data_IF_215092962424
#
_entry.id   IF_215092962424
#
_cell.length_a   1.000
_cell.length_b   1.000
_cell.length_c   1.000
_cell.angle_alpha   90.00
_cell.angle_beta   90.00
_cell.angle_gamma   90.00
#
_symmetry.space_group_name_H-M   'P 1'
#
loop_
_entity.id
_entity.type
_entity.pdbx_description
1 polymer ?
#
# COMPACT_ATOMS: atom_id res chain seq x y z
N UNK A 1 32.16 64.61 68.33
CA UNK A 1 32.56 64.07 66.87
C UNK A 1 31.82 62.90 66.80
N UNK A 2 30.56 63.43 66.04
CA UNK A 2 30.28 61.42 65.53
C UNK A 2 30.52 61.71 64.13
N UNK A 3 31.07 60.33 63.71
CA UNK A 3 30.96 60.04 62.75
C UNK A 3 29.94 59.61 62.50
N UNK A 4 29.08 59.87 60.66
CA UNK A 4 28.06 59.36 59.85
C UNK A 4 28.56 58.32 59.45
N UNK A 5 28.11 57.00 59.23
CA UNK A 5 28.43 55.94 58.17
C UNK A 5 28.35 56.33 56.91
N UNK A 6 28.82 56.22 55.94
CA UNK A 6 28.60 56.28 54.42
C UNK A 6 27.75 55.61 53.82
N UNK A 7 27.03 55.57 53.24
CA UNK A 7 26.08 54.10 52.37
C UNK A 7 26.70 53.99 51.01
N UNK A 8 26.76 52.46 50.87
CA UNK A 8 27.74 52.00 49.83
C UNK A 8 26.22 51.72 48.85
N UNK A 9 26.62 52.36 47.85
CA UNK A 9 25.62 51.80 46.90
C UNK A 9 25.99 51.16 46.01
N UNK A 10 25.35 49.88 45.57
CA UNK A 10 25.90 48.99 44.85
C UNK A 10 26.38 49.50 43.67
N UNK A 11 27.49 49.00 43.09
CA UNK A 11 28.57 49.56 41.79
C UNK A 11 27.43 49.09 40.41
N UNK A 12 26.75 49.94 39.82
CA UNK A 12 26.09 49.82 38.67
C UNK A 12 26.49 48.30 37.45
N UNK A 13 27.95 47.81 37.33
CA UNK A 13 28.67 46.71 37.35
C UNK A 13 27.30 45.40 37.62
N UNK A 14 27.10 45.17 39.28
CA UNK A 14 26.22 44.42 39.43
C UNK A 14 25.00 44.25 38.78
N UNK A 15 23.75 45.44 38.80
CA UNK A 15 22.98 45.82 38.14
C UNK A 15 22.84 45.17 37.01
N UNK A 16 24.17 45.50 36.19
CA UNK A 16 24.41 45.31 34.34
C UNK A 16 24.20 43.87 34.35
N UNK A 17 25.04 42.51 35.45
CA UNK A 17 24.96 41.29 35.39
C UNK A 17 24.55 40.57 35.80
N UNK A 18 23.10 41.39 36.72
CA UNK A 18 21.44 40.56 36.58
C UNK A 18 21.25 41.24 35.79
N UNK A 19 20.96 41.75 35.37
CA UNK A 19 20.14 41.72 33.67
C UNK A 19 20.64 41.31 32.90
N UNK A 20 21.90 40.88 32.82
CA UNK A 20 22.43 40.02 31.44
C UNK A 20 22.24 38.09 32.04
N UNK A 21 22.27 38.26 32.93
CA UNK A 21 21.46 36.97 33.72
C UNK A 21 20.47 36.74 33.02
N UNK A 22 19.05 37.38 33.39
CA UNK A 22 17.99 37.26 33.89
C UNK A 22 17.38 37.01 31.89
N UNK A 23 17.94 38.18 30.99
CA UNK A 23 17.71 38.07 29.50
C UNK A 23 18.64 36.82 28.81
N UNK A 24 19.28 36.05 29.54
CA UNK A 24 20.24 34.85 28.95
C UNK A 24 18.98 33.86 29.68
N UNK A 25 18.51 33.73 30.62
CA UNK A 25 17.56 33.11 31.25
C UNK A 25 15.78 32.72 30.55
N UNK A 26 15.62 34.22 30.13
CA UNK A 26 14.40 34.61 29.33
C UNK A 26 14.64 33.71 27.60
N UNK A 27 16.20 33.99 26.95
CA UNK A 27 16.28 33.33 25.90
C UNK A 27 16.35 32.05 25.86
N UNK A 28 16.67 31.42 26.79
CA UNK A 28 17.06 29.86 27.14
C UNK A 28 15.70 29.33 27.17
N UNK A 29 14.83 30.21 27.57
CA UNK A 29 13.17 29.32 28.02
C UNK A 29 12.09 29.41 26.15
N UNK A 30 12.69 29.87 25.83
CA UNK A 30 11.73 29.97 24.29
C UNK A 30 12.49 29.19 23.00
N UNK A 31 13.31 28.40 23.84
CA UNK A 31 13.99 27.42 22.75
C UNK A 31 13.75 25.64 23.35
N UNK A 32 12.45 25.83 23.65
CA UNK A 32 12.02 24.15 23.93
C UNK A 32 10.20 24.09 23.63
N UNK A 33 9.92 24.33 22.90
CA UNK A 33 8.39 23.89 21.90
C UNK A 33 8.87 23.67 20.62
N UNK A 34 9.52 22.37 20.75
CA UNK A 34 9.47 21.84 19.33
C UNK A 34 8.54 21.43 19.60
N UNK A 35 7.98 21.41 18.48
CA UNK A 35 6.67 21.31 17.93
C UNK A 35 6.54 19.74 17.49
N UNK A 36 5.68 19.27 18.94
CA UNK A 36 6.37 17.64 18.61
C UNK A 36 5.10 17.09 17.83
N UNK A 37 5.91 16.85 16.84
CA UNK A 37 5.32 16.05 15.28
C UNK A 37 4.42 14.86 15.86
N UNK A 38 2.98 14.55 15.79
CA UNK A 38 2.52 15.33 14.70
C UNK A 38 1.73 16.11 16.17
N UNK A 39 1.47 17.16 15.81
CA UNK A 39 0.31 18.16 16.30
C UNK A 39 -0.84 18.66 15.64
N UNK A 40 -1.15 17.94 14.09
CA UNK A 40 -2.14 18.10 13.03
C UNK A 40 -2.88 17.04 12.92
N UNK A 41 -3.99 17.16 12.06
CA UNK A 41 -4.30 15.93 11.66
C UNK A 41 -3.48 15.16 10.72
N UNK A 42 -3.09 14.06 10.13
CA UNK A 42 -2.65 13.81 8.94
C UNK A 42 -3.36 13.07 8.13
N UNK A 43 -3.23 13.36 6.92
CA UNK A 43 -3.85 12.92 5.65
C UNK A 43 -3.17 11.51 4.58
N UNK A 44 -3.89 10.70 4.46
CA UNK A 44 -3.27 9.36 3.91
C UNK A 44 -3.95 9.78 2.22
N UNK A 45 -3.60 9.88 1.16
CA UNK A 45 -4.06 9.34 0.22
C UNK A 45 -3.82 7.96 -0.32
N UNK A 46 -5.04 7.28 -0.17
CA UNK A 46 -5.25 5.85 -0.98
C UNK A 46 -5.69 5.99 -2.98
N UNK A 47 -4.47 5.67 -3.38
CA UNK A 47 -3.95 6.11 -4.94
C UNK A 47 -5.50 5.08 -5.75
N UNK A 48 -6.17 4.17 -4.95
CA UNK A 48 -7.19 3.46 -5.95
C UNK A 48 -8.90 3.84 -5.39
N UNK A 49 -9.85 3.38 -5.98
CA UNK A 49 -11.16 4.25 -5.69
C UNK A 49 -11.61 3.40 -4.04
N UNK A 50 -12.51 3.72 -3.41
CA UNK A 50 -13.26 3.54 -2.10
C UNK A 50 -13.77 1.76 -2.32
N UNK A 51 -13.43 0.69 -1.25
CA UNK A 51 -13.86 -0.56 -1.71
C UNK A 51 -13.05 -1.40 -1.65
N UNK A 52 -12.06 -1.09 -2.60
CA UNK A 52 -10.67 -1.80 -3.26
C UNK A 52 -9.95 -2.50 -1.88
N UNK A 53 -9.05 -2.81 -2.06
CA UNK A 53 -7.83 -4.26 -1.40
C UNK A 53 -7.07 -2.34 -0.80
N UNK A 54 -6.85 -1.61 -1.26
CA UNK A 54 -5.91 -0.79 -0.71
C UNK A 54 -6.43 -0.19 0.61
N UNK A 55 -7.52 0.67 0.30
CA UNK A 55 -8.52 1.15 0.34
C UNK A 55 -9.11 0.59 2.41
N UNK A 56 -9.54 -0.30 1.90
CA UNK A 56 -9.96 -1.78 3.04
C UNK A 56 -8.57 -1.74 4.21
N UNK A 57 -7.28 -1.99 3.56
CA UNK A 57 -6.01 -2.15 4.38
C UNK A 57 -5.67 -0.86 4.96
N UNK A 58 -6.24 0.35 3.86
CA UNK A 58 -5.30 1.81 4.96
C UNK A 58 -6.67 2.16 5.91
N UNK A 59 -7.86 2.04 6.06
CA UNK A 59 -8.75 1.92 7.13
C UNK A 59 -8.44 1.14 8.31
N UNK A 60 -8.01 -0.05 7.96
CA UNK A 60 -7.93 -1.05 9.12
C UNK A 60 -6.87 -0.61 10.19
N UNK A 61 -5.53 0.13 9.30
CA UNK A 61 -4.49 0.79 9.67
C UNK A 61 -4.93 1.94 10.69
N UNK A 62 -5.32 2.86 9.37
CA UNK A 62 -5.77 4.05 9.99
C UNK A 62 -6.27 4.35 10.98
N UNK A 63 -7.15 3.56 11.25
CA UNK A 63 -8.49 3.61 12.39
C UNK A 63 -7.92 3.65 14.08
N UNK A 64 -6.60 2.36 14.40
CA UNK A 64 -5.98 2.44 15.62
C UNK A 64 -5.04 3.33 15.39
N UNK A 65 -4.38 3.71 14.32
CA UNK A 65 -3.29 4.90 14.11
C UNK A 65 -3.51 5.78 14.62
N UNK A 66 -5.10 6.70 14.86
CA UNK A 66 -5.29 7.63 15.08
C UNK A 66 -4.74 7.49 16.98
N UNK A 67 -5.13 6.49 17.66
CA UNK A 67 -5.09 6.68 19.09
C UNK A 67 -3.26 6.69 19.12
N UNK A 68 -2.59 5.84 18.78
CA UNK A 68 -1.24 6.07 18.77
C UNK A 68 -1.14 7.05 18.51
N UNK A 69 -1.26 7.99 17.16
CA UNK A 69 -0.61 9.07 17.47
C UNK A 69 -1.10 10.62 18.17
N UNK A 70 -2.23 10.25 18.18
CA UNK A 70 -2.57 11.19 19.50
C UNK A 70 -3.42 12.27 18.60
N UNK A 71 -3.38 12.05 17.02
CA UNK A 71 -4.35 12.79 15.84
C UNK A 71 -4.93 12.33 15.08
N UNK A 72 -5.97 12.92 14.50
CA UNK A 72 -7.03 12.39 12.98
C UNK A 72 -5.91 11.77 12.40
N UNK A 73 -5.86 10.80 11.58
CA UNK A 73 -5.71 9.98 10.66
C UNK A 73 -7.07 9.88 9.42
N UNK A 74 -6.88 10.90 8.62
CA UNK A 74 -7.82 10.71 7.34
C UNK A 74 -7.36 10.25 6.02
N UNK A 75 -8.67 8.91 5.66
CA UNK A 75 -8.19 8.52 4.20
C UNK A 75 -8.98 9.40 3.16
N UNK A 76 -8.39 9.59 2.43
CA UNK A 76 -8.82 10.29 0.95
C UNK A 76 -8.48 9.53 -0.08
N UNK A 77 -9.60 9.31 -1.25
CA UNK A 77 -9.15 8.32 -2.18
C UNK A 77 -8.99 9.39 -3.51
N UNK A 78 -7.59 8.64 -3.97
CA UNK A 78 -7.72 9.35 -5.73
C UNK A 78 -6.81 8.71 -6.52
N UNK A 79 -7.87 8.04 -7.28
CA UNK A 79 -7.45 7.02 -8.12
C UNK A 79 -7.43 7.08 -9.35
N UNK A 80 -6.94 6.71 -10.10
CA UNK A 80 -6.55 7.21 -11.70
C UNK A 80 -5.23 6.87 -12.36
N UNK A 81 -4.88 6.26 -13.63
CA UNK A 81 -3.99 5.91 -14.49
C UNK A 81 -3.18 5.30 -13.55
N UNK A 82 -3.43 4.53 -13.12
CA UNK A 82 -2.86 3.24 -12.37
C UNK A 82 -2.27 3.54 -10.87
N UNK A 83 -2.64 4.67 -10.18
CA UNK A 83 -2.54 5.17 -9.42
C UNK A 83 -1.89 6.25 -9.08
N UNK A 84 -0.92 6.58 -10.47
CA UNK A 84 -0.13 7.94 -10.79
C UNK A 84 -0.78 8.80 -10.19
N UNK A 85 -2.34 9.19 -10.57
CA UNK A 85 -2.99 10.86 -9.57
C UNK A 85 -2.40 10.86 -8.32
N UNK A 86 -2.69 9.57 -7.40
CA UNK A 86 -2.88 9.98 -6.24
C UNK A 86 -0.88 9.91 -5.98
N UNK A 87 -0.36 8.71 -6.52
CA UNK A 87 0.94 9.28 -6.41
C UNK A 87 1.80 10.33 -6.77
N UNK A 88 1.33 11.28 -7.79
CA UNK A 88 2.11 13.03 -7.93
C UNK A 88 1.56 13.32 -7.13
N UNK A 89 0.14 13.60 -6.22
CA UNK A 89 -0.68 14.38 -4.70
C UNK A 89 0.39 13.93 -4.04
N UNK A 90 0.78 13.40 -3.62
CA UNK A 90 1.50 12.95 -2.49
C UNK A 90 3.08 13.52 -2.72
N UNK A 91 3.73 13.01 -3.89
CA UNK A 91 5.44 13.25 -4.02
C UNK A 91 5.34 14.79 -3.91
N UNK A 92 4.72 15.32 -4.66
CA UNK A 92 4.47 16.99 -4.59
C UNK A 92 3.96 17.22 -3.40
N UNK A 93 3.45 17.32 -2.31
CA UNK A 93 2.66 17.20 -0.88
C UNK A 93 4.07 18.01 -0.36
N UNK A 94 4.39 18.68 0.78
CA UNK A 94 4.98 19.07 1.82
C UNK A 94 5.86 17.81 2.39
N UNK A 95 7.05 18.10 2.47
CA UNK A 95 7.89 16.67 3.09
C UNK A 95 7.78 16.70 4.71
N UNK A 96 6.66 17.25 5.18
CA UNK A 96 6.56 17.23 6.77
C UNK A 96 5.82 15.90 7.27
N UNK A 97 5.58 14.95 7.15
CA UNK A 97 4.96 14.10 7.42
C UNK A 97 3.45 13.65 7.26
N UNK A 98 2.90 15.12 7.55
CA UNK A 98 0.96 15.29 7.33
C UNK A 98 0.52 14.70 5.94
N UNK A 99 1.42 14.64 5.00
CA UNK A 99 0.32 14.02 4.16
C UNK A 99 1.53 12.26 3.25
N UNK A 100 0.73 11.42 3.66
CA UNK A 100 0.87 10.06 3.52
C UNK A 100 0.13 9.34 1.88
N UNK A 101 1.04 8.26 1.47
CA UNK A 101 0.30 7.89 0.77
C UNK A 101 0.06 6.02 0.81
N UNK A 102 -1.20 5.41 0.76
CA UNK A 102 -1.17 3.85 0.81
C UNK A 102 -1.50 3.58 -0.44
N UNK A 103 -0.76 2.56 -1.18
CA UNK A 103 -0.47 2.44 -2.64
C UNK A 103 -0.08 0.50 -2.54
N UNK A 104 -0.47 -0.01 -2.76
CA UNK A 104 0.01 -1.37 -4.29
C UNK A 104 0.91 -0.93 -4.49
N UNK A 105 2.49 -1.96 -3.81
CA UNK A 105 3.43 -1.77 -4.69
C UNK A 105 3.65 -1.69 -6.48
N UNK A 106 2.47 -2.20 -6.96
CA UNK A 106 2.35 -1.93 -8.43
C UNK A 106 2.59 -0.60 -8.89
N UNK A 107 2.12 0.55 -8.21
CA UNK A 107 2.58 2.39 -8.61
C UNK A 107 4.37 2.30 -8.31
N UNK A 108 5.01 1.64 -7.50
CA UNK A 108 6.34 1.75 -7.19
C UNK A 108 6.94 0.83 -7.87
N UNK A 109 6.45 -0.43 -8.28
CA UNK A 109 7.53 -1.52 -8.75
C UNK A 109 6.89 -1.82 -10.21
N UNK A 110 5.61 -1.40 -10.82
CA UNK A 110 5.42 -1.99 -12.38
C UNK A 110 5.03 -0.63 -13.04
N UNK A 111 4.34 0.42 -12.90
CA UNK A 111 4.58 1.74 -13.51
C UNK A 111 5.42 2.55 -14.09
N UNK A 112 6.50 2.43 -13.66
CA UNK A 112 7.74 2.90 -14.38
C UNK A 112 7.84 1.77 -15.34
N UNK A 113 7.76 1.09 -15.43
CA UNK A 113 7.62 -0.26 -16.65
C UNK A 113 6.62 0.19 -18.20
N UNK A 114 5.23 0.57 -17.00
CA UNK A 114 4.28 0.45 -18.21
C UNK A 114 4.04 2.05 -18.84
N UNK A 115 4.27 3.11 -18.20
CA UNK A 115 4.03 4.37 -18.57
C UNK A 115 5.27 5.04 -19.32
N UNK A 116 5.59 5.52 -20.15
CA UNK A 116 6.58 6.22 -20.64
C UNK A 116 6.88 6.97 -20.37
N UNK A 117 6.22 7.66 -19.87
CA UNK A 117 6.15 9.79 -18.56
C UNK A 117 5.23 9.25 -17.73
N UNK A 118 6.02 8.95 -16.25
CA UNK A 118 5.06 9.87 -15.30
C UNK A 118 5.40 10.48 -15.02
N UNK A 119 4.55 11.65 -14.07
CA UNK A 119 4.44 12.87 -13.72
C UNK A 119 5.43 13.04 -12.40
N UNK A 120 5.65 11.66 -11.67
CA UNK A 120 6.80 11.67 -10.89
C UNK A 120 7.84 10.73 -11.06
N UNK A 121 8.65 10.35 -10.50
CA UNK A 121 9.79 9.43 -10.09
C UNK A 121 9.50 8.45 -8.64
N UNK A 122 8.52 7.52 -8.83
CA UNK A 122 8.38 6.87 -7.39
C UNK A 122 9.54 6.63 -6.30
N UNK A 123 10.87 6.35 -7.46
CA UNK A 123 11.96 5.96 -6.43
C UNK A 123 12.31 7.25 -5.58
N UNK A 124 12.28 7.91 -6.47
CA UNK A 124 12.79 9.26 -6.34
C UNK A 124 12.02 10.26 -5.06
N UNK A 125 11.09 10.35 -5.76
CA UNK A 125 10.04 11.58 -5.39
C UNK A 125 9.26 11.11 -3.44
N UNK A 126 9.32 9.46 -3.74
CA UNK A 126 8.74 9.31 -2.62
C UNK A 126 9.57 8.25 -1.35
N UNK A 127 9.61 8.43 -0.38
CA UNK A 127 10.12 7.64 1.05
C UNK A 127 9.10 6.33 1.64
N UNK A 128 9.60 5.35 1.08
CA UNK A 128 9.53 3.61 1.73
C UNK A 128 8.79 4.60 3.38
N UNK A 129 7.97 4.12 3.96
CA UNK A 129 7.04 4.41 5.17
C UNK A 129 7.32 2.74 6.12
N UNK A 130 6.29 2.03 5.27
CA UNK A 130 6.00 0.90 5.99
C UNK A 130 5.54 -0.01 5.15
N UNK A 131 5.14 -1.29 4.86
CA UNK A 131 4.87 -2.14 4.63
C UNK A 131 3.63 -2.66 5.44
N UNK A 132 2.23 -2.64 4.64
CA UNK A 132 0.69 -2.98 5.54
C UNK A 132 0.92 -4.26 5.70
N UNK A 133 0.83 -4.61 4.10
CA UNK A 133 0.36 -6.46 3.73
C UNK A 133 1.42 -6.60 2.62
N UNK A 134 1.75 -7.86 2.82
CA UNK A 134 1.17 -8.43 0.89
C UNK A 134 -0.31 -9.23 1.19
N UNK A 135 -0.57 -8.79 -0.17
CA UNK A 135 -1.53 -9.02 -0.97
C UNK A 135 -2.07 -10.26 -1.71
N UNK A 136 -2.06 -11.00 -1.56
CA UNK A 136 -2.35 -12.67 -2.17
C UNK A 136 -3.34 -12.16 -3.50
N UNK A 137 -3.09 -13.25 -4.09
CA UNK A 137 -4.55 -13.00 -5.30
C UNK A 137 -4.84 -14.14 -5.68
N UNK A 138 -6.07 -14.13 -6.02
CA UNK A 138 -7.02 -15.28 -6.06
C UNK A 138 -7.88 -15.69 -7.08
N UNK A 139 -7.66 -16.81 -7.70
CA UNK A 139 -8.29 -16.85 -9.65
C UNK A 139 -9.65 -17.75 -9.06
N UNK A 140 -10.69 -16.57 -8.99
CA UNK A 140 -12.01 -16.49 -9.28
C UNK A 140 -12.77 -16.48 -10.15
N UNK A 141 -13.67 -17.65 -10.38
CA UNK A 141 -14.94 -17.76 -11.65
C UNK A 141 -16.11 -18.02 -11.24
N UNK A 142 -17.04 -17.27 -12.32
CA UNK A 142 -18.40 -17.17 -11.84
C UNK A 142 -18.88 -18.79 -11.81
N UNK A 143 -19.96 -19.34 -11.07
CA UNK A 143 -20.54 -20.61 -10.67
C UNK A 143 -20.82 -21.31 -11.90
N UNK A 144 -21.69 -20.47 -13.29
CA UNK A 144 -22.10 -20.78 -14.60
C UNK A 144 -20.52 -21.49 -15.47
N UNK A 145 -19.57 -21.02 -15.37
CA UNK A 145 -18.51 -21.83 -15.59
C UNK A 145 -18.29 -23.15 -15.58
N UNK A 146 -18.30 -23.95 -16.38
CA UNK A 146 -18.44 -25.41 -16.27
C UNK A 146 -17.17 -26.35 -15.79
N UNK A 147 -16.36 -25.55 -14.71
CA UNK A 147 -15.38 -26.20 -14.70
C UNK A 147 -15.15 -26.27 -12.55
N UNK A 148 -14.34 -27.11 -12.34
CA UNK A 148 -14.44 -27.02 -10.58
C UNK A 148 -13.20 -27.26 -9.88
N UNK A 149 -12.31 -27.52 -10.78
CA UNK A 149 -10.65 -27.29 -10.52
C UNK A 149 -9.87 -26.33 -11.52
N UNK A 150 -8.61 -26.33 -11.00
CA UNK A 150 -8.03 -25.23 -11.67
C UNK A 150 -7.59 -25.82 -13.74
N UNK A 151 -6.96 -27.30 -13.08
CA UNK A 151 -7.13 -28.13 -14.22
C UNK A 151 -8.43 -28.09 -15.36
N UNK A 152 -9.74 -28.29 -15.07
CA UNK A 152 -10.51 -28.45 -15.34
C UNK A 152 -10.57 -27.03 -16.54
N UNK A 153 -10.52 -26.04 -15.66
CA UNK A 153 -10.34 -24.17 -15.92
C UNK A 153 -9.01 -24.34 -17.00
N UNK A 154 -8.49 -24.46 -16.80
CA UNK A 154 -6.63 -24.70 -17.62
C UNK A 154 -7.26 -25.60 -18.93
N UNK A 155 -7.89 -26.60 -19.41
CA UNK A 155 -8.35 -26.74 -20.15
C UNK A 155 -9.38 -26.45 -21.23
N UNK A 156 -10.17 -26.03 -20.28
CA UNK A 156 -11.16 -24.93 -20.90
C UNK A 156 -10.85 -23.50 -21.53
N UNK A 157 -10.09 -22.87 -20.98
CA UNK A 157 -9.36 -22.01 -21.60
C UNK A 157 -9.03 -22.58 -22.76
N UNK A 158 -7.87 -23.72 -22.88
CA UNK A 158 -7.09 -24.26 -24.35
C UNK A 158 -7.81 -24.90 -25.37
N UNK A 159 -9.30 -25.07 -24.63
CA UNK A 159 -10.34 -25.89 -25.64
C UNK A 159 -10.95 -24.43 -26.38
N UNK A 160 -11.24 -23.06 -25.56
CA UNK A 160 -11.82 -22.07 -26.06
C UNK A 160 -10.94 -20.76 -25.99
N UNK A 161 -10.15 -20.25 -27.01
CA UNK A 161 -9.38 -19.32 -27.06
C UNK A 161 -10.07 -18.04 -27.82
N UNK A 162 -9.87 -16.99 -26.61
CA UNK A 162 -10.35 -15.66 -26.90
C UNK A 162 -11.57 -15.85 -26.56
N UNK A 163 -12.57 -16.73 -25.86
CA UNK A 163 -13.96 -16.45 -25.50
C UNK A 163 -14.18 -16.19 -24.28
N UNK A 164 -13.41 -16.50 -23.01
CA UNK A 164 -13.37 -16.17 -21.94
C UNK A 164 -12.63 -14.83 -21.70
N UNK A 165 -13.25 -13.96 -20.95
CA UNK A 165 -12.85 -12.82 -20.56
C UNK A 165 -12.32 -12.80 -18.92
N UNK A 166 -12.16 -12.07 -18.43
CA UNK A 166 -10.96 -11.05 -17.37
C UNK A 166 -11.38 -10.05 -16.90
N UNK A 167 -11.82 -9.88 -15.48
CA UNK A 167 -11.65 -8.48 -15.33
C UNK A 167 -10.60 -8.47 -14.03
N UNK A 168 -10.04 -7.12 -14.48
CA UNK A 168 -8.41 -6.28 -13.79
C UNK A 168 -9.08 -4.90 -13.12
N UNK A 169 -8.20 -4.64 -12.10
CA UNK A 169 -8.48 -3.15 -11.28
C UNK A 169 -8.16 -2.12 -12.39
N UNK A 170 -7.64 -2.29 -13.23
CA UNK A 170 -6.50 -1.70 -14.22
C UNK A 170 -5.42 -2.60 -14.95
N UNK A 171 -4.95 -1.37 -16.00
CA UNK A 171 -3.85 -1.84 -16.52
C UNK A 171 -2.59 -1.94 -15.87
N UNK A 172 -1.57 -3.15 -15.61
CA UNK A 172 -0.27 -3.32 -14.85
C UNK A 172 -0.80 -3.73 -12.89
N UNK A 173 -1.70 -3.58 -12.73
CA UNK A 173 -2.71 -4.36 -11.70
C UNK A 173 -1.96 -5.85 -11.32
N UNK A 174 -1.66 -6.15 -10.28
CA UNK A 174 -1.41 -7.55 -10.03
C UNK A 174 -1.92 -8.64 -10.08
N UNK A 175 -3.38 -8.33 -10.17
CA UNK A 175 -4.97 -9.07 -10.97
C UNK A 175 -4.52 -9.06 -12.25
N UNK A 176 -3.67 -8.35 -13.01
CA UNK A 176 -3.36 -8.24 -14.59
C UNK A 176 -2.20 -8.69 -14.93
N UNK A 177 -1.47 -8.40 -13.86
CA UNK A 177 0.15 -9.37 -14.28
C UNK A 177 -0.15 -10.91 -14.44
N UNK A 178 -0.82 -11.22 -13.06
CA UNK A 178 -0.88 -13.08 -12.83
C UNK A 178 -2.23 -13.20 -13.86
N UNK A 179 -2.71 -12.52 -14.18
CA UNK A 179 -3.56 -13.26 -15.41
C UNK A 179 -2.61 -13.32 -16.65
N UNK A 180 -1.65 -12.44 -16.82
CA UNK A 180 -1.02 -12.34 -18.11
C UNK A 180 -0.01 -13.44 -17.85
N UNK A 181 0.57 -13.48 -16.82
CA UNK A 181 1.60 -15.16 -16.34
C UNK A 181 0.94 -16.12 -16.26
N UNK A 182 -0.13 -16.47 -16.14
CA UNK A 182 -1.24 -17.44 -16.53
C UNK A 182 -1.15 -17.79 -17.64
N UNK A 183 -1.85 -16.69 -19.04
CA UNK A 183 -1.51 -16.68 -20.22
C UNK A 183 -0.62 -17.20 -20.83
N UNK A 184 0.74 -16.71 -20.15
CA UNK A 184 1.74 -16.72 -20.75
C UNK A 184 2.32 -18.51 -20.25
N UNK A 185 2.25 -18.98 -19.22
CA UNK A 185 3.36 -20.15 -18.85
C UNK A 185 1.97 -21.11 -18.88
N UNK A 186 0.77 -21.15 -19.19
CA UNK A 186 -0.39 -22.16 -19.64
C UNK A 186 -0.44 -22.61 -21.11
N UNK A 187 0.15 -20.98 -21.88
CA UNK A 187 0.15 -21.04 -23.37
C UNK A 187 -1.60 -21.06 -23.73
N UNK A 188 -2.29 -20.07 -22.59
CA UNK A 188 -3.64 -20.09 -22.74
C UNK A 188 -3.87 -18.64 -23.49
N UNK A 189 -5.54 -18.26 -24.06
CA UNK A 189 -5.72 -16.76 -24.26
C UNK A 189 -7.32 -16.34 -23.80
N UNK A 190 -7.51 -15.33 -22.80
CA UNK A 190 -8.49 -14.77 -22.79
C UNK A 190 -8.46 -13.49 -22.56
N UNK A 191 -9.66 -12.63 -23.03
CA UNK A 191 -9.69 -11.51 -23.26
C UNK A 191 -9.72 -10.35 -22.12
N UNK A 192 -8.96 -9.78 -22.18
CA UNK A 192 -8.98 -8.84 -20.35
C UNK A 192 -9.74 -7.68 -20.93
N UNK A 193 -10.30 -7.17 -19.69
CA UNK A 193 -11.53 -6.36 -19.40
C UNK A 193 -10.95 -5.39 -18.41
N UNK A 194 -10.47 -3.91 -18.70
CA UNK A 194 -9.55 -3.32 -17.16
C UNK A 194 -11.17 -2.25 -16.90
N UNK A 195 -11.27 -2.41 -15.35
CA UNK A 195 -11.87 -1.62 -14.72
C UNK A 195 -10.59 -0.63 -14.42
N UNK A 196 -11.95 0.48 -13.42
CA UNK A 196 -11.46 1.80 -12.48
C UNK A 196 -11.55 0.79 -11.13
N UNK A 197 -10.60 -0.09 -10.95
CA UNK A 197 -10.51 -0.30 -8.96
C UNK A 197 -11.20 -1.93 -9.36
N UNK A 198 -10.99 -2.57 -8.52
CA UNK A 198 -11.46 -4.08 -8.02
C UNK A 198 -12.93 -4.04 -7.93
N UNK A 199 -13.59 -3.48 -7.16
CA UNK A 199 -14.71 -3.58 -7.17
C UNK A 199 -15.85 -3.12 -8.23
N UNK A 200 -15.90 -2.65 -9.59
CA UNK A 200 -16.62 -2.64 -10.68
C UNK A 200 -16.36 -4.06 -11.27
N UNK A 201 -14.92 -4.75 -11.33
CA UNK A 201 -14.82 -5.29 -12.10
C UNK A 201 -15.40 -6.90 -11.10
N UNK A 202 -15.92 -6.52 -9.83
CA UNK A 202 -16.37 -7.61 -9.31
C UNK A 202 -17.40 -7.66 -9.35
N UNK A 203 -18.13 -6.55 -9.25
CA UNK A 203 -19.65 -6.88 -10.15
C UNK A 203 -20.10 -7.42 -11.02
N UNK A 204 -18.81 -6.74 -12.39
CA UNK A 204 -19.45 -7.91 -13.12
C UNK A 204 -19.19 -9.04 -13.38
N UNK A 205 -18.15 -9.78 -12.40
CA UNK A 205 -18.02 -10.99 -12.40
C UNK A 205 -19.40 -11.44 -11.93
N UNK A 206 -20.19 -11.04 -10.75
CA UNK A 206 -21.02 -11.36 -10.06
C UNK A 206 -22.31 -11.04 -11.00
N UNK A 207 -22.09 -10.83 -11.71
CA UNK A 207 -23.02 -10.52 -12.90
C UNK A 207 -23.30 -11.77 -13.86
N UNK A 208 -22.21 -12.02 -14.26
CA UNK A 208 -21.77 -12.70 -15.07
C UNK A 208 -21.18 -12.58 -16.55
N UNK A 209 -21.05 -11.00 -16.27
CA UNK A 209 -20.09 -10.09 -17.67
C UNK A 209 -19.08 -11.06 -17.77
N UNK A 210 -18.10 -11.18 -16.90
CA UNK A 210 -17.12 -11.54 -16.88
C UNK A 210 -16.78 -13.14 -16.19
N UNK A 211 -15.98 -13.89 -16.84
CA UNK A 211 -16.01 -15.27 -16.39
C UNK A 211 -14.71 -15.41 -15.55
N UNK A 212 -13.97 -14.80 -15.76
CA UNK A 212 -13.39 -15.29 -14.15
C UNK A 212 -12.31 -13.56 -13.85
N UNK A 213 -11.94 -13.66 -12.88
CA UNK A 213 -10.61 -12.56 -12.40
C UNK A 213 -9.81 -13.39 -11.32
N UNK A 214 -8.46 -13.00 -11.33
CA UNK A 214 -7.84 -12.72 -9.99
C UNK A 214 -8.07 -11.47 -9.18
N UNK A 215 -8.50 -12.05 -7.85
CA UNK A 215 -9.01 -11.19 -7.11
C UNK A 215 -8.07 -10.98 -5.99
N UNK A 216 -8.05 -9.43 -5.53
CA UNK A 216 -7.21 -8.88 -4.57
C UNK A 216 -7.46 -9.23 -3.24
N UNK A 217 -8.63 -10.16 -2.97
CA UNK A 217 -9.63 -10.77 -1.99
C UNK A 217 -10.46 -9.88 -1.46
N UNK A 218 -11.11 -9.23 -2.11
CA UNK A 218 -12.33 -8.17 -1.67
C UNK A 218 -13.46 -9.81 -2.18
N UNK A 219 -13.44 -10.02 -2.96
CA UNK A 219 -14.04 -11.07 -3.60
C UNK A 219 -14.57 -12.59 -2.93
N UNK A 220 -13.59 -12.85 -1.47
CA UNK A 220 -13.21 -13.84 -0.91
C UNK A 220 -15.26 -13.65 0.28
N UNK A 221 -15.03 -13.39 0.41
CA UNK A 221 -17.03 -13.42 0.79
C UNK A 221 -17.72 -13.93 -0.04
N UNK A 222 -17.46 -13.73 -0.63
CA UNK A 222 -18.53 -14.03 -2.30
C UNK A 222 -18.28 -15.81 -2.77
N UNK A 223 -16.68 -16.09 -2.15
CA UNK A 223 -16.45 -17.28 -2.32
C UNK A 223 -16.73 -18.18 -1.00
N UNK A 224 -16.99 -17.76 0.29
CA UNK A 224 -17.60 -18.40 1.24
C UNK A 224 -19.01 -18.45 1.33
N UNK A 225 -19.76 -17.29 0.54
CA UNK A 225 -21.63 -17.58 0.68
C UNK A 225 -21.79 -18.20 -0.97
N UNK A 226 -20.75 -19.12 -1.35
CA UNK A 226 -20.89 -19.57 -2.79
C UNK A 226 -21.42 -19.11 -4.07
N UNK A 227 -21.25 -17.83 -4.13
CA UNK A 227 -21.55 -16.89 -4.95
C UNK A 227 -20.35 -16.74 -6.10
N UNK A 228 -19.10 -17.35 -5.62
CA UNK A 228 -17.84 -17.31 -6.56
C UNK A 228 -17.08 -18.95 -6.63
N UNK A 229 -16.70 -19.16 -7.40
CA UNK A 229 -15.98 -19.93 -7.03
C UNK A 229 -14.27 -19.58 -7.24
N UNK A 230 -13.38 -20.60 -6.00
CA UNK A 230 -12.33 -20.12 -5.82
C UNK A 230 -11.33 -21.50 -6.42
N UNK A 231 -10.46 -21.40 -7.72
CA UNK A 231 -10.02 -22.38 -8.05
C UNK A 231 -8.45 -22.35 -8.02
N UNK A 232 -7.61 -21.30 -7.57
CA UNK A 232 -6.00 -21.71 -7.58
C UNK A 232 -5.62 -20.19 -6.51
N UNK A 233 -4.68 -20.21 -6.17
CA UNK A 233 -4.23 -19.03 -5.39
C UNK A 233 -2.75 -18.43 -6.12
N UNK A 234 -2.60 -17.44 -6.61
CA UNK A 234 -1.44 -17.34 -7.46
C UNK A 234 -0.50 -16.91 -7.11
N UNK A 235 0.07 -16.87 -5.48
CA UNK A 235 0.91 -16.65 -4.98
C UNK A 235 1.72 -18.28 -4.59
N UNK A 236 3.36 -17.83 -4.11
CA UNK A 236 4.01 -18.73 -4.20
C UNK A 236 3.64 -19.98 -2.79
N UNK A 237 2.49 -19.68 -2.10
CA UNK A 237 2.43 -20.26 -1.04
C UNK A 237 0.92 -20.14 -0.69
N UNK A 238 0.10 -21.48 -0.62
CA UNK A 238 -1.09 -21.42 -0.27
C UNK A 238 -1.62 -20.50 0.71
N UNK A 239 -2.96 -20.09 0.77
CA UNK A 239 -3.71 -19.16 1.99
C UNK A 239 -4.04 -19.81 2.97
N UNK A 240 -4.02 -19.58 4.16
CA UNK A 240 -4.27 -19.91 5.35
C UNK A 240 -5.32 -19.91 5.39
N UNK A 241 -6.29 -19.28 4.85
CA UNK A 241 -7.65 -18.83 4.47
C UNK A 241 -8.63 -20.21 3.52
N UNK A 242 -7.53 -20.23 3.10
CA UNK A 242 -8.05 -21.66 1.85
C UNK A 242 -7.41 -22.66 1.85
N UNK A 243 -6.70 -23.51 2.92
CA UNK A 243 -5.51 -24.17 2.92
C UNK A 243 -5.67 -25.34 2.19
N UNK A 244 -7.06 -25.37 1.53
CA UNK A 244 -7.23 -26.78 0.53
C UNK A 244 -7.14 -26.55 -1.22
N UNK A 245 -7.26 -24.92 -1.49
CA UNK A 245 -7.37 -24.85 -2.80
C UNK A 245 -5.59 -24.16 -2.85
N UNK A 246 -5.11 -25.13 -3.94
CA UNK A 246 -4.07 -24.96 -4.18
C UNK A 246 -3.27 -23.66 -4.78
N UNK A 247 -2.12 -23.93 -4.74
CA UNK A 247 -1.17 -22.48 -5.77
C UNK A 247 -1.03 -22.93 -7.45
N UNK A 248 -1.20 -22.13 -7.72
CA UNK A 248 -0.77 -22.30 -9.55
C UNK A 248 0.78 -22.70 -9.60
N UNK A 249 1.76 -22.43 -9.07
CA UNK A 249 2.56 -23.32 -9.04
C UNK A 249 2.69 -24.69 -8.66
N UNK A 250 1.83 -25.19 -7.62
CA UNK A 250 1.56 -26.82 -7.51
C UNK A 250 1.12 -27.56 -8.32
N UNK A 251 0.03 -26.59 -8.95
CA UNK A 251 -0.43 -27.52 -10.33
C UNK A 251 0.49 -27.40 -11.88
N UNK A 252 1.75 -26.75 -11.34
CA UNK A 252 2.44 -26.76 -12.45
C UNK A 252 2.83 -26.00 -13.44
N UNK A 253 2.63 -24.76 -12.98
CA UNK A 253 2.97 -23.34 -13.23
C UNK A 253 4.09 -22.66 -12.61
N UNK A 254 5.14 -23.23 -12.65
CA UNK A 254 6.42 -23.47 -11.80
C UNK A 254 6.81 -21.32 -11.64
N UNK A 255 7.03 -21.08 -10.44
CA UNK A 255 7.59 -19.96 -10.53
C UNK A 255 6.57 -19.13 -10.38
N UNK A 256 4.77 -19.28 -10.23
CA UNK A 256 3.98 -18.67 -9.85
C UNK A 256 3.66 -17.91 -8.75
N UNK A 257 4.08 -16.58 -9.07
CA UNK A 257 4.15 -15.50 -8.06
C UNK A 257 3.63 -14.60 -8.38
N UNK A 258 2.66 -13.76 -7.77
CA UNK A 258 1.69 -12.65 -8.08
C UNK A 258 1.41 -11.82 -6.86
N UNK A 259 1.64 -12.16 -6.07
CA UNK A 259 1.72 -11.51 -4.60
C UNK A 259 2.13 -9.71 -5.09
N UNK A 260 1.43 -8.62 -4.44
CA UNK A 260 1.94 -7.37 -4.16
C UNK A 260 2.12 -6.78 -2.97
N UNK A 261 2.86 -6.31 -2.34
CA UNK A 261 3.06 -5.46 -1.23
C UNK A 261 2.39 -4.01 -1.05
N UNK A 262 1.42 -3.95 -0.30
CA UNK A 262 0.73 -2.92 0.07
C UNK A 262 1.44 -1.83 1.41
N UNK A 263 1.69 -0.65 1.13
CA UNK A 263 2.52 -0.14 2.25
C UNK A 263 2.02 2.13 2.42
N UNK A 264 2.61 2.24 3.08
CA UNK A 264 2.50 3.55 3.34
C UNK A 264 3.98 4.49 2.69
N UNK A 265 3.94 5.16 2.11
CA UNK A 265 5.15 6.49 1.41
C UNK A 265 4.60 7.60 2.23
N UNK A 266 5.75 8.57 2.00
CA UNK A 266 5.91 10.04 2.43
C UNK A 266 6.53 10.62 1.08
N UNK A 267 6.02 11.90 1.22
CA UNK A 267 7.08 12.67 0.19
C UNK A 267 9.00 12.55 0.61
N UNK A 268 9.66 12.46 -0.70
CA UNK A 268 10.77 12.51 -0.40
C UNK A 268 11.40 13.89 0.71
N UNK A 269 12.17 13.75 1.07
CA UNK A 269 13.12 14.67 2.42
C UNK A 269 12.27 14.69 3.38
N UNK A 270 11.17 14.10 3.75
CA UNK A 270 10.32 13.44 5.13
C UNK A 270 11.37 13.19 5.99
N UNK A 271 11.51 13.58 7.32
CA UNK A 271 12.55 13.94 8.14
C UNK A 271 12.23 12.28 8.69
N UNK A 272 13.47 12.24 8.66
CA UNK A 272 13.91 10.50 9.11
C UNK A 272 13.33 10.34 10.91
N UNK A 273 13.40 10.83 11.61
CA UNK A 273 12.83 10.83 12.75
C UNK A 273 11.02 10.48 12.77
N UNK A 274 10.24 11.54 11.64
CA UNK A 274 8.99 11.13 11.44
C UNK A 274 8.78 10.38 11.65
N UNK A 275 10.13 9.63 9.76
CA UNK A 275 10.02 8.16 9.25
C UNK A 275 10.02 7.11 10.09
N UNK A 276 10.87 7.25 11.11
CA UNK A 276 11.14 6.43 12.00
C UNK A 276 9.68 5.96 12.96
N UNK A 277 9.35 7.08 13.73
CA UNK A 277 7.86 7.23 14.35
C UNK A 277 7.08 6.46 13.81
N UNK A 278 6.37 6.85 12.03
CA UNK A 278 5.52 6.34 11.57
C UNK A 278 5.35 5.17 11.75
N UNK A 279 6.72 4.65 11.17
CA UNK A 279 7.07 3.17 10.75
C UNK A 279 6.76 2.24 12.41
N UNK A 280 7.37 2.84 13.31
CA UNK A 280 7.22 2.19 14.69
C UNK A 280 5.51 2.01 15.01
N UNK A 281 4.97 3.23 15.06
CA UNK A 281 3.33 3.05 15.09
C UNK A 281 2.36 2.19 14.35
N UNK A 282 3.02 2.23 13.26
CA UNK A 282 2.48 1.32 12.09
C UNK A 282 2.78 -0.02 12.48
N UNK A 283 3.99 -0.68 12.42
CA UNK A 283 4.34 -2.09 12.79
C UNK A 283 3.64 -2.43 14.46
N UNK A 284 3.48 -1.53 15.49
CA UNK A 284 2.77 -1.55 16.63
C UNK A 284 1.37 -1.88 16.02
N UNK A 285 0.94 -1.28 15.48
CA UNK A 285 -0.75 -1.45 14.97
C UNK A 285 -1.33 -2.63 14.35
N UNK A 286 -0.21 -3.02 12.94
CA UNK A 286 -0.19 -4.09 12.28
C UNK A 286 -0.01 -5.73 13.22
N UNK A 287 0.94 -5.29 14.55
CA UNK A 287 0.85 -6.05 15.56
C UNK A 287 -0.62 -6.70 16.24
N UNK A 288 -1.62 -5.81 16.45
CA UNK A 288 -2.54 -6.01 17.33
C UNK A 288 -3.72 -6.85 16.66
N UNK A 289 -4.00 -8.05 17.54
CA UNK A 289 -4.94 -9.42 17.07
C UNK A 289 -6.40 -8.65 15.90
N UNK A 290 -7.04 -7.55 15.98
CA UNK A 290 -7.79 -6.77 15.27
C UNK A 290 -7.55 -6.55 13.74
N UNK A 291 -6.30 -6.07 13.78
CA UNK A 291 -5.76 -5.79 12.86
C UNK A 291 -5.43 -6.47 11.32
N UNK A 292 -4.55 -7.69 12.50
CA UNK A 292 -4.17 -8.87 11.77
C UNK A 292 -5.58 -9.58 11.59
N UNK A 293 -6.70 -9.32 11.70
CA UNK A 293 -7.74 -10.10 11.13
C UNK A 293 -8.00 -9.61 10.14
N UNK A 294 -9.07 -8.38 10.21
CA UNK A 294 -8.96 -7.88 9.22
C UNK A 294 -8.47 -7.57 7.75
N UNK A 295 -6.90 -7.46 8.21
CA UNK A 295 -6.15 -8.06 6.82
C UNK A 295 -6.21 -9.42 6.56
N UNK A 296 -6.33 -10.36 7.42
CA UNK A 296 -6.55 -11.97 7.06
C UNK A 296 -8.01 -12.04 6.28
N UNK A 297 -8.63 -11.20 6.63
CA UNK A 297 -10.25 -11.87 6.14
C UNK A 297 -9.88 -11.04 4.68
N UNK A 298 -9.31 -9.94 4.18
CA UNK A 298 -8.99 -9.72 2.62
C UNK A 298 -7.91 -10.85 2.04
N UNK A 299 -7.78 -11.70 2.76
CA UNK A 299 -6.43 -12.57 1.95
C UNK A 299 -5.21 -12.29 2.35
N UNK A 300 -5.06 -10.83 2.57
CA UNK A 300 -3.57 -10.29 2.75
C UNK A 300 -2.90 -11.33 4.35
N UNK A 301 -1.44 -11.06 4.12
CA UNK A 301 -1.13 -11.23 5.36
C UNK A 301 -0.09 -9.73 5.89
N UNK A 302 -0.70 -9.53 7.29
CA UNK A 302 0.24 -8.37 7.78
C UNK A 302 1.65 -8.47 7.79
N UNK A 303 2.51 -7.43 6.95
CA UNK A 303 3.75 -7.23 6.73
C UNK A 303 4.60 -6.27 7.43
N UNK A 304 4.58 -6.27 8.85
CA UNK A 304 5.61 -5.30 9.63
C UNK A 304 6.84 -5.39 9.34
N UNK A 305 8.13 -4.27 8.82
CA UNK A 305 9.14 -4.34 8.32
C UNK A 305 9.40 -3.12 8.22
N UNK A 306 10.76 -2.65 8.08
CA UNK A 306 11.54 -1.68 8.23
C UNK A 306 11.46 -1.05 6.81
N UNK A 307 11.68 0.50 6.94
CA UNK A 307 11.14 1.02 5.64
C UNK A 307 12.51 0.51 4.74
N UNK A 308 13.36 0.32 5.30
CA UNK A 308 14.40 -0.36 3.98
C UNK A 308 14.23 -2.18 3.49
N UNK A 309 13.67 -2.78 4.28
CA UNK A 309 12.72 -4.00 3.59
C UNK A 309 11.86 -4.02 2.84
N UNK A 310 11.05 -3.12 2.86
CA UNK A 310 9.92 -2.24 2.51
C UNK A 310 10.30 -1.80 0.56
N UNK A 311 11.59 -0.88 0.61
CA UNK A 311 12.20 -1.07 -0.32
C UNK A 311 12.92 -1.72 -1.02
N UNK A 312 13.54 -2.30 -0.14
CA UNK A 312 14.11 -3.56 -1.38
C UNK A 312 13.49 -4.69 -1.58
N UNK A 313 11.86 -4.87 -1.16
CA UNK A 313 10.55 -5.41 -1.79
C UNK A 313 10.17 -5.36 -3.21
N UNK A 314 10.04 -3.68 -2.95
CA UNK A 314 9.41 -3.17 -4.48
C UNK A 314 10.71 -3.24 -5.36
N UNK A 315 12.27 -2.98 -5.07
CA UNK A 315 12.88 -3.14 -6.19
C UNK A 315 13.25 -4.79 -6.75
N UNK A 316 12.45 -6.14 -6.20
CA UNK A 316 13.19 -7.13 -6.51
C UNK A 316 11.49 -7.56 -6.79
N UNK A 317 10.38 -7.01 -7.11
CA UNK A 317 9.21 -6.94 -7.42
C UNK A 317 9.14 -6.02 -8.78
N UNK A 318 10.17 -5.25 -9.03
CA UNK A 318 10.19 -3.90 -10.28
C UNK A 318 11.18 -5.09 -11.13
N UNK A 319 12.14 -5.65 -10.53
CA UNK A 319 12.79 -6.41 -11.76
C UNK A 319 12.39 -7.73 -12.05
N UNK A 320 11.35 -8.26 -11.04
CA UNK A 320 10.92 -9.44 -11.84
C UNK A 320 8.99 -8.71 -12.52
N UNK A 321 8.34 -8.20 -12.52
CA UNK A 321 7.30 -7.60 -12.96
C UNK A 321 7.87 -7.02 -14.12
N UNK A 322 8.68 -6.05 -14.39
CA UNK A 322 9.43 -4.99 -15.54
C UNK A 322 9.75 -6.12 -16.56
N UNK A 323 10.30 -7.52 -16.40
CA UNK A 323 10.50 -8.52 -17.44
C UNK A 323 9.82 -9.32 -18.19
N UNK A 324 8.50 -9.29 -17.04
CA UNK A 324 6.95 -9.68 -17.78
C UNK A 324 6.33 -8.30 -18.68
N UNK A 325 6.23 -7.18 -18.55
CA UNK A 325 6.39 -6.18 -18.98
C UNK A 325 6.65 -6.36 -20.67
N UNK A 326 8.16 -6.42 -20.06
CA UNK A 326 9.17 -6.22 -21.37
C UNK A 326 8.57 -6.87 -22.72
N UNK A 327 8.60 -8.55 -21.98
CA UNK A 327 8.58 -9.79 -22.91
C UNK A 327 6.54 -9.72 -23.51
N UNK A 328 5.35 -9.51 -23.01
CA UNK A 328 4.25 -9.49 -22.99
C UNK A 328 3.89 -8.18 -23.71
N UNK A 329 4.84 -6.98 -24.24
CA UNK A 329 4.49 -5.75 -24.68
C UNK A 329 3.06 -5.25 -24.22
N UNK A 330 2.63 -5.29 -22.77
CA UNK A 330 1.88 -4.61 -21.78
C UNK A 330 2.23 -3.41 -21.62
N UNK A 331 1.12 -2.65 -22.11
CA UNK A 331 1.57 -1.00 -21.74
C UNK A 331 0.28 -0.46 -20.46
N UNK A 332 0.34 0.79 -20.05
CA UNK A 332 -0.18 1.66 -19.60
C UNK A 332 -1.65 1.86 -19.91
N UNK A 333 -2.38 2.26 -19.22
CA UNK A 333 -3.69 3.41 -20.02
C UNK A 333 -3.54 4.42 -20.92
#
# INVERSE_FOLDING_TARGET
MHRVPNPSYPTTRHLLRSLACAAASVLLSTAAMADTWPNKPIKVIVNFPAGGAADQIARAVTQPLQAALGQPVVVENRGGAGGNIGGEAVAKSPADGYTLLMSSGGMVSVNPHLYPKMPFDPVKDLTPVAAAARVLVFLEVRPSLPVNTIQEFLAHLKANPGKLSFGTPGNGSSPHLAAEMLKTQANVFAVHVPYRGAAPAMQDLLGGQLDFMFDPGIGLSHVKAGKLRLLAVGSAKRSPLFPDVPTLDEVGLKGFDADTWFGFYAPAGTPPDVVTRLNREINKVLGTQAVKDRITALGGVPAPMSPTDFNARASIDSARFGALIKARNIQGD
#
